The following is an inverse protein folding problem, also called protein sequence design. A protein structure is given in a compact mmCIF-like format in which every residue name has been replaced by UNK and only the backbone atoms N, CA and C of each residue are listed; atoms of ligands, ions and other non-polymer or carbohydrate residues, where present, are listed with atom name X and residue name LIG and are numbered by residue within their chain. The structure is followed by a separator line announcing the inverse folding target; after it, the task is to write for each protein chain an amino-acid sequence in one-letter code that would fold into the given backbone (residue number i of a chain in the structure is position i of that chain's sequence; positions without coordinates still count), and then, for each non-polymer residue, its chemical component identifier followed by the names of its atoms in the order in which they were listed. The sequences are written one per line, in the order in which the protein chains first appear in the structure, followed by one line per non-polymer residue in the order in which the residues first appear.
data_IF_577057897320
#
_entry.id   IF_577057897320
#
_cell.length_a   1.000
_cell.length_b   1.000
_cell.length_c   1.000
_cell.angle_alpha   90.00
_cell.angle_beta   90.00
_cell.angle_gamma   90.00
#
_symmetry.space_group_name_H-M   'P 1'
#
loop_
_entity.id
_entity.type
_entity.pdbx_description
1 polymer ?
#
# COMPACT_ATOMS: atom_id res chain seq x y z
N UNK A 1 43.13 29.97 -67.63
CA UNK A 1 42.68 28.70 -67.11
C UNK A 1 42.71 28.42 -65.81
N UNK A 2 41.72 28.93 -64.81
CA UNK A 2 41.62 28.97 -63.53
C UNK A 2 40.35 28.18 -63.07
N UNK A 3 40.55 27.17 -62.60
CA UNK A 3 39.43 26.51 -62.14
C UNK A 3 38.46 26.39 -60.83
N UNK A 4 37.81 27.08 -60.59
CA UNK A 4 36.90 27.71 -59.07
C UNK A 4 36.35 26.26 -59.06
N UNK A 5 36.86 26.00 -57.78
CA UNK A 5 36.73 24.94 -56.58
C UNK A 5 35.26 25.61 -56.03
N UNK A 6 33.71 25.09 -56.20
CA UNK A 6 32.62 25.89 -55.46
C UNK A 6 32.84 24.24 -54.22
N UNK A 7 32.96 24.63 -52.96
CA UNK A 7 32.94 24.11 -51.94
C UNK A 7 30.91 24.07 -50.85
N UNK A 8 30.74 22.89 -51.72
CA UNK A 8 29.09 22.98 -51.25
C UNK A 8 28.94 22.17 -49.13
N UNK A 9 28.73 23.23 -48.67
CA UNK A 9 28.99 22.95 -47.13
C UNK A 9 27.50 22.42 -46.94
N UNK A 10 27.41 21.24 -46.53
CA UNK A 10 25.93 20.63 -46.19
C UNK A 10 25.80 21.06 -44.52
N UNK A 11 24.79 21.63 -44.32
CA UNK A 11 24.72 21.64 -43.04
C UNK A 11 23.52 20.55 -42.50
N UNK A 12 23.87 19.80 -41.93
CA UNK A 12 23.30 18.68 -41.17
C UNK A 12 22.51 19.29 -39.80
N UNK A 13 21.23 19.68 -40.12
CA UNK A 13 19.97 19.46 -38.97
C UNK A 13 19.72 18.38 -38.20
N UNK A 14 20.61 18.55 -36.91
CA UNK A 14 20.48 17.03 -36.15
C UNK A 14 18.85 17.37 -35.26
N UNK A 15 17.87 16.81 -35.84
CA UNK A 15 16.56 17.04 -34.86
C UNK A 15 16.62 16.16 -33.76
N UNK A 16 17.17 16.34 -33.19
CA UNK A 16 16.88 16.28 -30.91
C UNK A 16 15.24 15.80 -31.21
N UNK A 17 14.55 14.65 -31.32
CA UNK A 17 13.79 13.71 -30.36
C UNK A 17 13.84 13.71 -29.23
N UNK A 18 13.12 15.17 -28.51
CA UNK A 18 13.00 14.56 -27.22
C UNK A 18 11.93 13.73 -27.14
N UNK A 19 12.56 12.49 -26.33
CA UNK A 19 11.54 11.75 -26.35
C UNK A 19 11.10 11.49 -24.45
N UNK A 20 9.87 11.83 -24.74
CA UNK A 20 9.10 12.19 -23.41
C UNK A 20 8.45 10.87 -22.34
N UNK A 21 10.02 10.23 -21.73
CA UNK A 21 10.21 9.03 -20.86
C UNK A 21 9.65 9.47 -19.52
N UNK A 22 8.12 9.52 -19.34
CA UNK A 22 7.87 10.58 -18.48
C UNK A 22 7.01 9.49 -17.00
N UNK A 23 6.50 8.20 -17.86
CA UNK A 23 5.43 7.41 -17.46
C UNK A 23 6.06 5.79 -16.74
N UNK A 24 6.88 5.76 -17.13
CA UNK A 24 7.75 3.95 -17.07
C UNK A 24 8.46 4.03 -14.89
N UNK A 25 9.13 5.15 -15.04
CA UNK A 25 9.84 5.74 -13.64
C UNK A 25 8.98 5.75 -12.47
N UNK A 26 7.66 6.37 -12.87
CA UNK A 26 6.81 6.22 -11.45
C UNK A 26 6.44 5.22 -10.97
N UNK A 27 6.07 4.45 -12.21
CA UNK A 27 5.39 2.90 -11.63
C UNK A 27 6.81 2.22 -11.43
N UNK A 28 7.98 2.30 -11.49
CA UNK A 28 8.55 1.12 -10.90
C UNK A 28 9.65 1.81 -9.89
N UNK A 29 9.32 2.69 -9.22
CA UNK A 29 9.51 3.82 -7.87
C UNK A 29 8.42 3.32 -6.87
N UNK A 30 7.58 3.80 -7.37
CA UNK A 30 6.37 3.02 -6.64
C UNK A 30 6.27 1.73 -6.40
N UNK A 31 6.51 0.58 -7.17
CA UNK A 31 6.50 -0.65 -6.60
C UNK A 31 7.33 -1.23 -5.98
N UNK A 32 8.59 -0.70 -6.11
CA UNK A 32 9.82 -0.87 -5.89
C UNK A 32 9.66 -0.55 -3.87
N UNK A 33 8.69 0.81 -3.66
CA UNK A 33 8.54 1.13 -2.02
C UNK A 33 7.89 0.27 -1.76
N UNK A 34 6.69 -0.32 -2.49
CA UNK A 34 5.45 -1.41 -2.12
C UNK A 34 5.82 -2.14 -1.60
N UNK A 35 6.64 -2.72 -2.56
CA UNK A 35 7.53 -4.11 -1.20
C UNK A 35 8.51 -3.83 -0.51
N UNK A 36 9.04 -3.45 -0.04
CA UNK A 36 10.01 -2.77 0.77
C UNK A 36 9.30 -2.50 1.99
N UNK A 37 8.17 -1.68 1.46
CA UNK A 37 6.97 -1.18 2.95
C UNK A 37 6.73 -2.70 3.57
N UNK A 38 6.11 -3.91 2.55
CA UNK A 38 5.40 -4.89 3.12
C UNK A 38 6.64 -6.13 3.44
N UNK A 39 7.68 -5.83 2.87
CA UNK A 39 8.74 -6.89 3.32
C UNK A 39 9.73 -6.77 4.87
N UNK A 40 9.82 -5.41 5.24
CA UNK A 40 9.79 -4.99 6.52
C UNK A 40 9.35 -5.79 7.51
N UNK A 41 8.15 -5.87 7.05
CA UNK A 41 7.05 -6.02 8.08
C UNK A 41 6.35 -4.88 9.58
N UNK A 42 6.31 -3.69 8.60
CA UNK A 42 6.41 -2.50 9.41
C UNK A 42 4.94 -2.79 9.97
N UNK A 43 4.64 -2.25 10.98
CA UNK A 43 3.56 -1.87 11.59
C UNK A 43 2.77 -0.97 11.11
N UNK A 44 1.23 -1.36 10.72
CA UNK A 44 0.32 -0.50 10.53
C UNK A 44 -0.78 -0.11 11.80
N UNK A 45 -1.02 1.23 11.62
CA UNK A 45 -1.79 1.76 12.33
C UNK A 45 -3.08 2.06 12.17
N UNK A 46 -4.55 1.29 12.21
CA UNK A 46 -6.14 1.99 11.49
C UNK A 46 -6.34 3.06 12.22
N UNK A 47 -6.29 4.27 11.00
CA UNK A 47 -6.87 5.23 10.96
C UNK A 47 -8.42 5.57 10.94
N UNK A 48 -8.95 4.98 9.99
CA UNK A 48 -10.56 4.92 10.14
C UNK A 48 -10.95 3.62 9.32
N UNK A 49 -12.19 3.55 9.31
CA UNK A 49 -13.06 2.50 9.21
C UNK A 49 -14.38 2.51 8.80
N UNK A 50 -15.05 2.51 7.72
CA UNK A 50 -15.91 2.37 7.19
C UNK A 50 -16.36 4.17 6.98
N UNK A 51 -15.06 4.94 6.51
CA UNK A 51 -14.81 6.50 6.22
C UNK A 51 -15.44 6.91 8.14
N UNK A 52 -15.09 6.43 9.23
CA UNK A 52 -15.06 7.14 10.52
C UNK A 52 -13.87 6.82 10.88
N UNK A 53 -13.47 7.70 11.81
CA UNK A 53 -11.81 7.55 12.56
C UNK A 53 -12.14 6.03 13.61
N UNK A 54 -10.77 5.69 13.55
CA UNK A 54 -11.13 4.31 14.23
C UNK A 54 -11.81 4.38 16.15
N UNK A 55 -11.50 5.56 16.60
CA UNK A 55 -12.12 5.48 17.58
C UNK A 55 -13.60 6.31 17.70
N UNK A 56 -13.74 6.56 16.76
CA UNK A 56 -15.44 6.62 16.56
C UNK A 56 -16.18 5.57 15.84
N UNK A 57 -15.69 4.81 15.14
CA UNK A 57 -16.02 3.40 14.79
C UNK A 57 -15.95 2.72 15.63
N UNK A 58 -15.76 2.51 17.25
CA UNK A 58 -15.81 1.66 18.23
C UNK A 58 -14.57 1.13 19.02
N UNK A 59 -13.52 1.14 18.24
CA UNK A 59 -11.78 0.75 18.26
C UNK A 59 -11.44 1.46 19.70
N UNK A 60 -12.24 1.39 20.61
CA UNK A 60 -12.21 2.58 22.03
C UNK A 60 -10.82 1.84 22.90
N UNK A 61 -10.76 0.76 23.44
CA UNK A 61 -10.15 -0.27 23.97
C UNK A 61 -8.39 -0.51 23.49
N UNK A 62 -8.41 -0.86 21.84
CA UNK A 62 -7.04 -0.89 21.56
C UNK A 62 -7.09 -0.11 20.20
N UNK A 63 -6.29 0.68 19.68
CA UNK A 63 -6.24 1.08 17.88
C UNK A 63 -5.62 0.16 17.52
N UNK A 64 -6.54 -0.77 16.50
CA UNK A 64 -6.25 -1.82 15.65
C UNK A 64 -4.81 -1.83 14.46
N UNK A 65 -3.89 -2.82 14.38
CA UNK A 65 -2.94 -2.78 14.07
C UNK A 65 -2.22 -4.16 13.20
N UNK A 66 -2.14 -3.63 11.77
CA UNK A 66 -1.95 -4.69 10.85
C UNK A 66 -0.37 -4.85 10.32
N UNK A 67 0.17 -6.04 10.16
CA UNK A 67 1.62 -6.04 9.71
C UNK A 67 1.50 -7.03 8.51
N UNK A 68 1.93 -6.88 7.56
CA UNK A 68 2.04 -7.66 6.41
C UNK A 68 3.11 -8.16 6.07
N UNK A 69 4.16 -9.29 5.89
CA UNK A 69 5.55 -9.67 5.65
C UNK A 69 5.02 -10.82 4.30
N UNK A 70 5.76 -10.22 3.37
CA UNK A 70 5.07 -11.05 1.82
C UNK A 70 6.71 -11.74 1.94
N UNK A 71 7.57 -11.73 2.52
CA UNK A 71 8.74 -12.92 2.34
C UNK A 71 8.07 -14.24 2.51
N UNK A 72 7.11 -14.09 3.73
CA UNK A 72 6.74 -15.22 4.50
C UNK A 72 4.89 -15.49 3.96
N UNK A 73 4.52 -14.74 3.28
CA UNK A 73 3.39 -14.69 2.69
C UNK A 73 2.05 -14.66 4.03
N UNK A 74 2.58 -13.91 5.04
CA UNK A 74 2.02 -13.72 6.28
C UNK A 74 1.56 -12.68 6.95
N UNK A 75 0.08 -12.45 7.45
CA UNK A 75 -0.26 -10.95 8.15
C UNK A 75 -0.81 -11.22 9.46
N UNK A 76 -0.67 -10.08 10.34
CA UNK A 76 -1.27 -10.75 11.47
C UNK A 76 -1.14 -8.84 12.03
N UNK A 77 -1.48 -9.24 13.31
CA UNK A 77 -1.88 -7.76 14.05
C UNK A 77 -3.07 -7.67 15.49
N UNK A 78 -3.60 -7.01 15.58
CA UNK A 78 -4.60 -6.80 16.53
C UNK A 78 -5.50 -6.13 16.09
N UNK A 79 -6.80 -6.51 16.62
CA UNK A 79 -8.27 -6.46 15.89
C UNK A 79 -9.05 -5.37 16.96
N UNK A 80 -8.21 -4.49 17.78
CA UNK A 80 -8.71 -3.77 18.86
C UNK A 80 -8.87 -4.48 19.94
N UNK A 81 -8.97 -5.76 19.85
CA UNK A 81 -9.64 -6.74 21.31
C UNK A 81 -8.57 -7.95 21.05
N UNK A 82 -8.38 -8.63 20.24
CA UNK A 82 -7.91 -10.01 20.33
C UNK A 82 -6.23 -9.69 19.15
N UNK A 83 -5.65 -10.16 19.54
CA UNK A 83 -3.99 -10.89 18.47
C UNK A 83 -5.06 -11.66 17.46
N UNK A 84 -4.06 -11.45 16.33
CA UNK A 84 -4.82 -12.04 15.15
C UNK A 84 -3.38 -12.70 14.33
N UNK A 85 -3.61 -13.55 13.39
CA UNK A 85 -2.55 -14.10 12.10
C UNK A 85 -3.56 -14.44 10.90
N UNK A 86 -2.93 -14.74 9.51
CA UNK A 86 -3.02 -15.17 8.45
C UNK A 86 -2.32 -15.43 7.37
N UNK A 87 -2.91 -15.71 6.47
CA UNK A 87 -2.14 -15.88 5.38
C UNK A 87 -2.09 -14.27 4.65
N UNK A 88 -1.30 -13.67 3.78
CA UNK A 88 -1.51 -12.38 2.91
C UNK A 88 -1.42 -13.09 1.58
N UNK A 89 -2.17 -12.50 0.71
CA UNK A 89 -2.14 -12.81 -1.04
C UNK A 89 -2.22 -11.77 -1.42
N UNK A 90 -1.03 -10.91 -2.31
CA UNK A 90 -0.81 -9.93 -2.64
C UNK A 90 -0.67 -10.50 -4.30
N UNK A 91 -1.55 -10.21 -4.83
CA UNK A 91 -1.88 -9.98 -6.51
C UNK A 91 -2.22 -8.76 -7.44
N UNK A 92 -0.93 -8.49 -7.82
CA UNK A 92 -0.54 -6.94 -8.55
C UNK A 92 -1.53 -5.92 -7.52
N UNK A 93 -2.30 -5.15 -7.66
CA UNK A 93 -2.52 -4.19 -6.83
C UNK A 93 -4.07 -4.42 -5.56
N UNK A 94 -4.60 -5.57 -5.79
CA UNK A 94 -4.96 -6.43 -4.44
C UNK A 94 -4.39 -7.13 -3.45
N UNK A 95 -5.23 -7.55 -1.97
CA UNK A 95 -4.74 -7.81 -1.16
C UNK A 95 -5.58 -8.86 -0.46
N UNK A 96 -5.40 -9.64 0.03
CA UNK A 96 -6.73 -10.45 0.81
C UNK A 96 -5.90 -11.28 1.59
N UNK A 97 -6.60 -11.15 3.11
CA UNK A 97 -5.51 -11.82 4.14
C UNK A 97 -6.37 -12.72 4.69
N UNK A 98 -6.06 -14.42 4.23
CA UNK A 98 -6.87 -15.88 4.37
C UNK A 98 -6.68 -16.50 5.60
N UNK A 99 -7.52 -17.52 5.99
CA UNK A 99 -7.16 -18.38 6.74
C UNK A 99 -7.04 -17.13 8.06
N UNK A 100 -7.95 -16.50 8.07
CA UNK A 100 -7.96 -15.73 9.78
C UNK A 100 -7.89 -16.10 11.06
N UNK A 101 -7.05 -16.60 11.68
CA UNK A 101 -6.87 -16.50 13.10
C UNK A 101 -6.56 -15.85 14.00
N UNK A 102 -7.54 -16.16 15.42
CA UNK A 102 -7.08 -15.26 16.53
C UNK A 102 -7.42 -15.68 18.01
N UNK A 103 -6.79 -15.06 18.90
CA UNK A 103 -7.28 -15.13 20.51
C UNK A 103 -9.42 -14.88 20.47
N UNK A 104 -9.83 -15.15 21.85
CA UNK A 104 -11.01 -15.11 22.01
C UNK A 104 -11.27 -14.76 23.44
N UNK A 105 -10.82 -13.17 22.75
CA UNK A 105 -11.49 -12.59 23.95
C UNK A 105 -12.85 -11.68 23.67
N UNK A 106 -13.39 -11.57 24.97
CA UNK A 106 -14.55 -10.15 24.43
C UNK A 106 -14.28 -9.02 24.46
N UNK A 107 -14.72 -8.00 23.82
CA UNK A 107 -14.42 -6.95 24.05
C UNK A 107 -15.86 -6.01 23.80
N UNK A 108 -16.64 -5.56 24.76
CA UNK A 108 -18.00 -5.00 24.20
C UNK A 108 -17.69 -4.07 23.68
N UNK A 109 -18.58 -3.25 22.51
CA UNK A 109 -18.74 -2.57 21.71
C UNK A 109 -17.63 -2.59 20.61
N UNK A 110 -16.43 -3.60 20.91
CA UNK A 110 -15.49 -3.21 19.42
C UNK A 110 -15.82 -4.37 18.29
N UNK A 111 -15.61 -3.56 17.22
CA UNK A 111 -16.54 -3.96 15.97
C UNK A 111 -15.68 -5.31 15.46
N UNK A 112 -14.94 -5.98 16.32
CA UNK A 112 -14.23 -6.84 15.93
C UNK A 112 -14.73 -7.78 14.30
N UNK A 113 -15.68 -8.09 14.68
CA UNK A 113 -16.54 -9.22 13.64
C UNK A 113 -16.79 -8.98 12.51
N UNK A 114 -16.70 -6.90 12.33
CA UNK A 114 -16.68 -6.75 11.29
C UNK A 114 -15.48 -6.66 10.29
N UNK A 115 -14.30 -5.71 11.66
CA UNK A 115 -13.02 -5.94 11.15
C UNK A 115 -12.59 -7.32 10.11
N UNK A 116 -12.59 -8.06 10.84
CA UNK A 116 -12.37 -9.72 10.31
C UNK A 116 -12.83 -9.91 8.53
N UNK A 117 -14.44 -9.43 8.51
CA UNK A 117 -14.74 -9.66 7.46
C UNK A 117 -14.74 -8.82 6.43
N UNK A 118 -14.44 -7.62 6.93
CA UNK A 118 -13.58 -6.46 5.91
C UNK A 118 -12.51 -7.18 5.44
N UNK A 119 -11.59 -7.40 6.49
CA UNK A 119 -10.02 -8.32 6.12
C UNK A 119 -9.74 -9.25 4.92
N UNK A 120 -10.58 -10.05 5.66
CA UNK A 120 -10.79 -11.28 4.44
C UNK A 120 -11.36 -11.28 3.29
N UNK A 121 -11.42 -9.88 2.75
CA UNK A 121 -12.20 -9.36 0.89
C UNK A 121 -10.93 -9.30 0.30
N UNK A 122 -10.87 -9.77 -0.86
CA UNK A 122 -10.05 -9.14 -1.83
C UNK A 122 -9.82 -7.43 -1.80
N UNK A 123 -8.97 -6.81 -1.53
CA UNK A 123 -9.16 -5.51 -1.87
C UNK A 123 -7.98 -4.91 -2.29
N UNK A 124 -8.78 -3.64 -3.05
CA UNK A 124 -7.75 -3.35 -3.42
C UNK A 124 -6.78 -2.46 -2.84
N UNK A 125 -5.47 -2.22 -2.88
CA UNK A 125 -4.80 -1.36 -2.32
C UNK A 125 -3.92 -0.32 -2.87
N UNK A 126 -3.69 0.78 -1.63
CA UNK A 126 -2.95 1.98 -2.24
C UNK A 126 -1.91 1.96 -1.55
N UNK A 127 -0.62 2.87 -1.34
CA UNK A 127 0.35 3.18 -0.82
C UNK A 127 0.49 4.81 -1.01
N UNK A 128 0.28 5.64 -0.48
CA UNK A 128 0.92 6.82 -0.74
C UNK A 128 1.49 7.25 0.63
N UNK A 129 2.90 7.84 0.72
CA UNK A 129 3.32 8.11 1.48
C UNK A 129 2.95 6.64 2.68
N UNK A 130 2.70 7.22 4.08
CA UNK A 130 2.51 6.63 4.97
C UNK A 130 1.58 5.89 5.42
N UNK A 131 0.76 6.22 4.63
CA UNK A 131 -0.82 5.83 4.53
C UNK A 131 -1.13 4.44 3.81
N UNK A 132 -1.42 3.45 4.48
CA UNK A 132 -2.00 2.57 3.24
C UNK A 132 -3.72 2.33 3.14
N UNK A 133 -4.32 2.85 2.05
CA UNK A 133 -5.65 2.68 1.90
C UNK A 133 -6.00 1.65 1.37
N UNK A 134 -6.92 0.65 2.29
CA UNK A 134 -7.42 -0.60 1.44
C UNK A 134 -9.15 -0.47 0.92
N UNK A 135 -9.37 -0.20 -0.17
CA UNK A 135 -10.52 0.07 -1.00
C UNK A 135 -11.37 -1.16 -1.47
N UNK A 136 -12.84 -0.94 -1.54
CA UNK A 136 -13.60 -1.83 -2.38
C UNK A 136 -14.94 -1.15 -2.87
N UNK A 137 -14.81 -1.47 -3.76
CA UNK A 137 -15.82 -0.69 -4.95
C UNK A 137 -15.77 0.34 -5.29
N UNK A 138 -14.39 0.92 -5.22
CA UNK A 138 -13.89 2.17 -5.31
C UNK A 138 -14.70 2.89 -3.94
N UNK A 139 -14.81 2.30 -2.90
CA UNK A 139 -15.03 3.10 -1.16
C UNK A 139 -13.83 2.82 -0.76
N UNK A 140 -12.80 3.96 0.26
CA UNK A 140 -11.53 3.64 0.99
C UNK A 140 -12.97 2.85 2.20
N UNK A 141 -12.53 1.56 2.75
CA UNK A 141 -12.97 1.05 3.68
C UNK A 141 -12.30 0.79 5.27
N UNK A 142 -10.63 0.78 4.79
CA UNK A 142 -9.95 0.84 5.82
C UNK A 142 -8.65 1.68 5.16
N UNK A 143 -7.98 2.61 6.45
CA UNK A 143 -7.16 3.42 6.34
C UNK A 143 -6.11 3.12 7.34
N UNK A 144 -5.14 2.64 7.33
CA UNK A 144 -3.98 3.08 8.30
C UNK A 144 -2.42 3.80 7.73
N UNK A 145 -2.11 4.25 9.02
CA UNK A 145 -0.30 4.50 9.12
C UNK A 145 0.36 3.79 9.63
N UNK A 146 1.43 3.99 8.67
CA UNK A 146 2.68 3.32 9.31
C UNK A 146 3.02 4.01 10.26
N UNK A 147 2.83 3.18 11.75
CA UNK A 147 3.34 3.14 12.88
C UNK A 147 5.11 3.59 12.95
N UNK A 148 5.20 4.63 13.17
CA UNK A 148 6.87 5.08 13.77
C UNK A 148 7.18 4.23 15.03
N UNK A 149 8.23 3.58 14.78
CA UNK A 149 8.89 2.78 16.17
C UNK A 149 9.86 3.95 16.93
N UNK A 150 10.17 4.80 16.69
CA UNK A 150 10.51 6.02 17.49
C UNK A 150 9.44 6.87 18.68
N UNK A 151 8.44 6.19 18.28
CA UNK A 151 7.71 6.92 19.61
C UNK A 151 7.44 5.92 20.88
N UNK A 152 8.48 5.32 21.19
CA UNK A 152 8.33 4.53 22.38
C UNK A 152 8.86 5.82 23.40
#
# INVERSE_FOLDING_TARGET
MKKLFVALMAVAALVSCKSTQGTSQEKASNKQNISELFVEANQWELISFNGQAAKEAGFTLKTPTLVINMAENKAGGNSGCNSFGGEAIVEGSTLTIDKVFSTKMYCDGVPEIEFFQMLQQTLNYTIKGEVLQLTKDGQVIMEFKLKDESAE
#
